data_IF_798788405545
#
_entry.id   IF_798788405545
#
_cell.length_a   1.000
_cell.length_b   1.000
_cell.length_c   1.000
_cell.angle_alpha   90.00
_cell.angle_beta   90.00
_cell.angle_gamma   90.00
#
_symmetry.space_group_name_H-M   'P 1'
#
loop_
_entity.id
_entity.type
_entity.pdbx_description
1 polymer ?
#
# COMPACT_ATOMS: atom_id res chain seq x y z
N UNK A 1 32.39 -29.44 -20.61
CA UNK A 1 32.51 -29.65 -18.90
C UNK A 1 30.99 -29.73 -18.90
N UNK A 2 30.36 -30.81 -18.71
CA UNK A 2 29.29 -31.01 -18.57
C UNK A 2 28.92 -30.29 -17.55
N UNK A 3 27.78 -29.67 -17.63
CA UNK A 3 27.26 -28.54 -16.00
C UNK A 3 27.07 -29.81 -14.99
N UNK A 4 26.48 -29.48 -14.12
CA UNK A 4 26.04 -30.81 -13.16
C UNK A 4 24.41 -31.19 -13.20
N UNK A 5 23.89 -32.14 -13.26
CA UNK A 5 22.54 -32.72 -13.30
C UNK A 5 21.75 -31.51 -12.72
N UNK A 6 21.82 -31.17 -10.95
CA UNK A 6 20.75 -29.98 -10.93
C UNK A 6 21.25 -28.89 -10.90
N UNK A 7 21.95 -28.23 -12.29
CA UNK A 7 21.79 -27.01 -12.33
C UNK A 7 20.74 -27.34 -13.90
N UNK A 8 20.83 -28.09 -14.62
CA UNK A 8 19.75 -28.91 -15.30
C UNK A 8 18.66 -28.76 -15.36
N UNK A 9 17.85 -29.74 -13.91
CA UNK A 9 17.04 -29.81 -13.34
C UNK A 9 16.03 -27.88 -12.73
N UNK A 10 17.06 -27.80 -12.08
CA UNK A 10 16.47 -26.38 -11.89
C UNK A 10 16.34 -25.31 -12.76
N UNK A 11 16.82 -25.56 -13.93
CA UNK A 11 16.61 -24.39 -14.84
C UNK A 11 15.71 -24.87 -15.82
N UNK A 12 15.26 -25.80 -15.81
CA UNK A 12 13.74 -26.38 -16.58
C UNK A 12 12.89 -26.40 -15.33
N UNK A 13 12.85 -26.20 -13.99
CA UNK A 13 12.06 -25.90 -13.24
C UNK A 13 11.07 -24.60 -13.17
N UNK A 14 12.75 -23.59 -13.52
CA UNK A 14 12.38 -22.73 -13.68
C UNK A 14 11.46 -21.83 -14.79
N UNK A 15 11.85 -22.77 -16.16
CA UNK A 15 10.84 -22.73 -17.65
C UNK A 15 9.95 -23.13 -17.36
N UNK A 16 9.49 -24.00 -16.69
CA UNK A 16 8.00 -24.11 -16.34
C UNK A 16 7.69 -23.48 -15.68
N UNK A 17 7.63 -22.74 -14.54
CA UNK A 17 7.14 -21.88 -13.69
C UNK A 17 6.65 -20.55 -14.89
N UNK A 18 7.81 -20.10 -15.55
CA UNK A 18 7.99 -19.19 -16.79
C UNK A 18 6.58 -19.41 -17.47
N UNK A 19 6.63 -20.45 -17.88
CA UNK A 19 5.70 -20.80 -19.16
C UNK A 19 3.99 -20.92 -18.56
N UNK A 20 4.31 -21.66 -17.37
CA UNK A 20 2.83 -21.39 -16.59
C UNK A 20 2.32 -19.96 -16.31
N UNK A 21 3.34 -19.09 -15.73
CA UNK A 21 2.86 -17.81 -15.41
C UNK A 21 2.45 -17.14 -16.85
N UNK A 22 3.31 -17.20 -18.15
CA UNK A 22 2.44 -16.63 -18.97
C UNK A 22 1.49 -17.11 -19.54
N UNK A 23 0.71 -18.38 -19.69
CA UNK A 23 -0.61 -19.29 -19.98
C UNK A 23 -1.40 -18.81 -19.02
N UNK A 24 -0.39 -18.43 -17.67
CA UNK A 24 -1.85 -18.02 -16.62
C UNK A 24 -2.48 -16.42 -17.50
N UNK A 25 -1.46 -16.13 -17.27
CA UNK A 25 -1.55 -14.35 -18.05
C UNK A 25 -2.53 -13.80 -19.41
N UNK A 26 -1.86 -15.20 -20.25
CA UNK A 26 -2.66 -14.99 -21.56
C UNK A 26 -4.30 -15.42 -21.19
N UNK A 27 -4.15 -16.62 -20.29
CA UNK A 27 -5.60 -16.82 -20.10
C UNK A 27 -6.17 -16.02 -19.43
N UNK A 28 -5.76 -14.92 -18.62
CA UNK A 28 -6.81 -13.90 -17.94
C UNK A 28 -6.75 -12.68 -19.03
N UNK A 29 -6.27 -12.53 -19.29
CA UNK A 29 -6.60 -11.25 -20.86
C UNK A 29 -7.34 -11.83 -21.70
N UNK A 30 -7.47 -13.37 -22.20
CA UNK A 30 -8.37 -13.68 -23.14
C UNK A 30 -9.61 -14.22 -22.40
N UNK A 31 -9.65 -14.16 -21.34
CA UNK A 31 -11.18 -14.25 -20.65
C UNK A 31 -11.50 -12.99 -20.29
N UNK A 32 -11.25 -11.83 -20.36
CA UNK A 32 -11.55 -10.03 -20.35
C UNK A 32 -11.71 -10.07 -21.90
N UNK A 33 -12.54 -10.97 -22.95
CA UNK A 33 -13.10 -10.42 -24.18
C UNK A 33 -13.71 -11.58 -25.10
N UNK A 34 -15.46 -11.33 -23.70
CA UNK A 34 -16.80 -11.03 -24.69
C UNK A 34 -17.96 -11.80 -23.95
N UNK A 35 -19.15 -11.29 -23.64
CA UNK A 35 -20.03 -10.24 -24.84
C UNK A 35 -20.52 -9.61 -23.26
N UNK A 36 -20.56 -8.44 -24.12
CA UNK A 36 -21.81 -7.06 -23.89
C UNK A 36 -22.75 -7.66 -23.12
N UNK A 37 -23.25 -7.49 -21.90
CA UNK A 37 -24.63 -7.58 -21.24
C UNK A 37 -25.60 -6.80 -21.98
N UNK A 38 -26.46 -8.23 -22.62
CA UNK A 38 -28.15 -7.23 -23.16
C UNK A 38 -28.92 -6.75 -22.03
N UNK A 39 -29.43 -5.82 -22.37
CA UNK A 39 -30.22 -4.88 -21.37
C UNK A 39 -31.69 -5.87 -21.82
N UNK A 40 -32.45 -6.37 -20.77
CA UNK A 40 -33.53 -6.86 -21.06
C UNK A 40 -34.84 -5.58 -20.90
N UNK A 41 -36.05 -6.30 -22.17
CA UNK A 41 -37.03 -5.19 -22.16
C UNK A 41 -38.00 -4.60 -21.02
N UNK A 42 -38.78 -3.69 -20.61
CA UNK A 42 -39.36 -3.74 -19.60
C UNK A 42 -40.88 -4.49 -19.81
N UNK A 43 -41.11 -4.95 -18.96
CA UNK A 43 -42.37 -5.71 -19.07
C UNK A 43 -43.56 -4.76 -19.28
N UNK A 44 -44.65 -4.90 -20.02
CA UNK A 44 -45.84 -4.22 -20.56
C UNK A 44 -46.86 -4.76 -19.03
N UNK A 45 -47.48 -3.26 -18.50
CA UNK A 45 -48.52 -3.35 -17.44
C UNK A 45 -49.60 -2.14 -18.19
N UNK A 46 -50.90 -2.89 -19.14
CA UNK A 46 -51.37 -1.96 -19.34
C UNK A 46 -52.61 -1.42 -18.94
N UNK A 47 -53.12 -0.61 -19.12
CA UNK A 47 -54.13 0.51 -19.17
C UNK A 47 -54.40 1.55 -18.06
N UNK A 48 -55.00 2.47 -17.73
CA UNK A 48 -55.30 3.12 -19.07
C UNK A 48 -55.44 4.53 -18.30
N UNK A 49 -55.62 5.36 -19.32
CA UNK A 49 -56.00 7.33 -19.56
C UNK A 49 -55.09 8.13 -18.14
N UNK A 50 -55.20 9.22 -19.05
CA UNK A 50 -55.44 10.36 -20.04
C UNK A 50 -54.64 11.46 -20.33
N UNK A 51 -54.74 11.64 -21.25
CA UNK A 51 -53.75 13.42 -21.38
C UNK A 51 -52.75 14.16 -21.35
N UNK A 52 -52.56 14.11 -22.87
CA UNK A 52 -51.49 15.07 -23.60
C UNK A 52 -52.21 16.06 -23.47
N UNK A 53 -51.67 17.66 -23.42
CA UNK A 53 -50.48 18.48 -24.04
C UNK A 53 -49.82 19.51 -23.05
N UNK A 54 -48.43 19.68 -23.00
CA UNK A 54 -48.15 21.33 -23.33
C UNK A 54 -46.43 21.29 -23.12
N UNK A 55 -45.42 21.30 -23.50
CA UNK A 55 -44.55 21.53 -23.14
C UNK A 55 -44.35 23.04 -23.01
N UNK A 56 -43.19 23.45 -22.25
CA UNK A 56 -42.59 24.60 -22.27
C UNK A 56 -40.75 23.78 -21.27
N UNK A 57 -39.90 24.22 -22.14
CA UNK A 57 -38.52 23.54 -22.33
C UNK A 57 -37.60 24.63 -21.57
N UNK A 58 -36.43 24.04 -21.12
CA UNK A 58 -35.29 25.30 -20.95
C UNK A 58 -34.31 24.52 -20.14
N UNK A 59 -33.54 24.13 -20.04
CA UNK A 59 -32.20 23.25 -19.30
C UNK A 59 -31.23 24.93 -19.59
N UNK A 60 -31.16 25.35 -17.94
CA UNK A 60 -30.10 25.77 -17.79
C UNK A 60 -29.11 25.71 -16.73
N UNK A 61 -28.16 25.03 -17.22
CA UNK A 61 -26.47 24.80 -16.71
C UNK A 61 -26.27 25.04 -15.68
N UNK A 62 -25.27 24.67 -14.86
CA UNK A 62 -24.46 24.26 -14.01
C UNK A 62 -23.87 25.36 -13.34
N UNK A 63 -23.66 26.41 -14.08
CA UNK A 63 -23.03 27.55 -13.78
C UNK A 63 -23.12 28.67 -12.75
N UNK A 64 -24.63 28.80 -12.27
CA UNK A 64 -24.94 29.66 -11.87
C UNK A 64 -25.00 28.93 -9.95
N UNK A 65 -24.91 27.73 -9.74
CA UNK A 65 -24.27 27.06 -9.01
C UNK A 65 -22.97 27.15 -8.19
N UNK A 66 -22.18 27.58 -9.35
CA UNK A 66 -20.42 27.50 -8.59
C UNK A 66 -20.84 29.43 -8.77
N UNK A 67 -20.78 30.06 -8.82
CA UNK A 67 -21.52 31.65 -8.77
C UNK A 67 -22.26 31.31 -7.27
N UNK A 68 -23.26 30.60 -6.80
CA UNK A 68 -23.96 30.65 -5.40
C UNK A 68 -22.62 30.45 -3.77
N UNK A 69 -21.81 29.35 -5.08
CA UNK A 69 -20.64 28.63 -3.85
C UNK A 69 -19.70 29.65 -3.72
N UNK A 70 -19.17 30.33 -4.63
CA UNK A 70 -18.63 31.59 -4.47
C UNK A 70 -18.70 33.08 -3.74
N UNK A 71 -20.21 33.05 -3.79
CA UNK A 71 -20.52 34.05 -2.47
C UNK A 71 -20.75 34.05 -1.17
N UNK A 72 -20.82 32.67 -1.14
CA UNK A 72 -21.31 32.17 0.47
C UNK A 72 -19.64 31.61 0.81
N UNK A 73 -18.37 31.67 0.21
CA UNK A 73 -17.32 31.80 0.72
C UNK A 73 -16.53 33.23 1.03
N UNK A 74 -17.10 33.88 -0.11
CA UNK A 74 -16.86 35.50 0.27
C UNK A 74 -17.26 36.41 1.64
N UNK A 75 -18.42 36.39 1.66
CA UNK A 75 -19.22 36.52 3.49
C UNK A 75 -18.29 36.03 4.44
N UNK A 76 -18.00 34.24 4.33
CA UNK A 76 -17.04 34.29 5.81
C UNK A 76 -15.81 34.71 5.60
N UNK A 77 -15.26 35.16 4.75
CA UNK A 77 -13.89 35.86 4.62
C UNK A 77 -14.31 37.47 5.02
N UNK A 78 -15.02 38.00 5.05
CA UNK A 78 -15.54 39.37 5.89
C UNK A 78 -15.90 39.22 6.96
N UNK A 79 -16.88 38.40 7.54
CA UNK A 79 -17.12 38.18 8.88
C UNK A 79 -15.84 37.54 9.30
N UNK A 80 -14.77 37.16 9.25
CA UNK A 80 -13.80 36.74 9.64
C UNK A 80 -12.57 38.07 9.94
N UNK A 81 -12.68 38.59 9.05
CA UNK A 81 -11.72 40.20 9.13
C UNK A 81 -12.46 40.95 9.84
N UNK A 82 -13.34 41.60 10.14
CA UNK A 82 -13.86 42.58 11.30
C UNK A 82 -12.96 41.93 12.96
N UNK A 83 -12.77 41.08 13.45
CA UNK A 83 -12.26 40.38 14.55
C UNK A 83 -11.11 40.97 15.04
N UNK A 84 -10.25 41.39 14.10
CA UNK A 84 -8.71 41.89 14.98
C UNK A 84 -8.39 43.02 14.06
N UNK A 85 -8.38 43.99 15.03
CA UNK A 85 -8.19 45.17 14.94
C UNK A 85 -7.65 45.95 16.63
N UNK A 86 -6.22 45.81 16.92
CA UNK A 86 -5.97 47.10 18.13
C UNK A 86 -5.66 46.35 18.63
N UNK A 87 -4.12 47.13 19.35
CA UNK A 87 -3.28 47.06 20.43
C UNK A 87 -2.07 46.85 20.03
N UNK A 88 -1.01 48.10 20.01
CA UNK A 88 0.01 48.30 20.18
C UNK A 88 0.63 48.31 21.38
N UNK A 89 2.03 47.55 21.79
CA UNK A 89 2.86 48.22 23.04
C UNK A 89 2.63 47.72 24.30
N UNK A 90 3.36 46.58 24.84
CA UNK A 90 4.21 47.05 26.14
C UNK A 90 5.04 45.59 25.97
N UNK A 91 6.10 46.01 26.53
CA UNK A 91 7.42 44.96 27.36
C UNK A 91 6.54 44.48 28.78
N UNK A 92 6.91 43.62 28.66
CA UNK A 92 7.84 42.69 30.01
C UNK A 92 7.04 41.47 30.71
N UNK A 93 8.07 40.29 30.90
CA UNK A 93 7.48 39.67 32.05
C UNK A 93 7.47 37.96 30.67
N UNK A 94 8.28 37.67 30.29
CA UNK A 94 8.64 35.82 29.68
C UNK A 94 9.17 34.72 30.11
N UNK A 95 10.39 35.71 30.79
CA UNK A 95 11.84 34.84 31.51
C UNK A 95 11.41 33.90 32.11
N UNK A 96 9.80 33.47 32.74
CA UNK A 96 9.65 32.37 33.99
C UNK A 96 9.16 31.26 33.37
N UNK A 97 8.94 31.36 31.64
CA UNK A 97 8.25 30.20 31.22
C UNK A 97 9.85 28.92 30.61
N UNK A 98 10.45 29.82 30.27
CA UNK A 98 11.70 28.94 29.58
C UNK A 98 12.58 27.93 30.18
N UNK A 99 11.82 27.96 31.88
CA UNK A 99 12.75 26.51 32.44
C UNK A 99 11.73 25.76 33.15
N UNK A 100 11.04 25.18 32.63
CA UNK A 100 9.96 24.15 32.32
C UNK A 100 10.17 23.22 30.80
N UNK A 101 11.35 23.65 29.92
CA UNK A 101 11.28 22.92 28.30
C UNK A 101 12.99 22.06 29.00
N UNK A 102 12.86 21.88 30.13
CA UNK A 102 14.34 20.81 30.05
C UNK A 102 14.05 19.38 31.07
N UNK A 103 13.61 19.06 30.04
CA UNK A 103 13.73 17.33 29.90
C UNK A 103 13.03 16.81 28.57
N UNK A 104 12.76 17.05 27.42
CA UNK A 104 13.06 16.62 26.60
C UNK A 104 14.17 15.88 26.25
N UNK A 105 14.24 14.89 26.55
CA UNK A 105 15.38 13.87 26.25
C UNK A 105 15.71 14.15 24.88
N UNK A 106 17.01 13.91 24.74
CA UNK A 106 17.39 13.94 22.96
C UNK A 106 16.90 12.55 22.61
N UNK A 107 15.86 12.93 22.02
CA UNK A 107 15.68 11.62 21.29
C UNK A 107 16.03 11.42 19.80
N UNK A 108 16.61 10.18 19.44
CA UNK A 108 17.58 10.11 17.78
C UNK A 108 16.29 10.57 17.27
N UNK A 109 17.19 11.29 15.99
CA UNK A 109 16.49 11.73 15.57
C UNK A 109 15.70 10.84 14.47
N UNK A 110 14.12 10.67 14.46
CA UNK A 110 13.49 9.37 14.14
C UNK A 110 14.14 9.59 12.22
N UNK A 111 14.23 8.76 11.61
CA UNK A 111 14.89 8.31 10.56
C UNK A 111 13.38 8.63 9.75
N UNK A 112 12.68 9.75 9.06
CA UNK A 112 11.32 9.94 9.00
C UNK A 112 11.68 9.31 7.63
N UNK A 113 10.90 8.55 7.11
CA UNK A 113 11.17 7.97 5.85
C UNK A 113 9.95 8.51 4.92
N UNK A 114 10.23 9.68 4.12
CA UNK A 114 9.81 10.09 2.76
C UNK A 114 9.34 9.56 1.94
N UNK A 115 8.54 8.25 1.89
CA UNK A 115 8.15 8.09 0.66
C UNK A 115 6.89 8.95 0.20
N UNK A 116 7.38 10.50 -0.24
CA UNK A 116 6.53 11.08 -0.73
C UNK A 116 5.68 11.04 -1.75
N UNK A 117 5.71 10.07 -2.32
CA UNK A 117 4.89 9.88 -3.79
C UNK A 117 3.94 8.33 -3.36
N UNK A 118 3.74 8.19 -1.79
CA UNK A 118 2.78 6.98 -0.99
C UNK A 118 2.05 7.84 -0.60
N UNK A 119 0.32 7.32 -0.61
CA UNK A 119 -0.60 8.20 0.30
C UNK A 119 -0.37 8.27 1.74
N UNK A 120 -0.25 9.49 2.22
CA UNK A 120 -0.22 9.65 3.42
C UNK A 120 -0.95 9.10 4.24
N UNK A 121 -1.90 8.16 4.39
CA UNK A 121 -2.71 7.31 5.22
C UNK A 121 -1.15 5.88 5.21
N UNK A 122 -0.68 5.64 3.93
CA UNK A 122 0.20 4.50 4.18
C UNK A 122 1.76 5.02 4.47
N UNK A 123 1.82 5.84 4.07
CA UNK A 123 3.13 6.82 5.05
C UNK A 123 2.74 6.92 6.51
N UNK A 124 1.87 7.11 7.33
CA UNK A 124 1.89 6.78 8.61
C UNK A 124 1.90 5.85 8.86
N UNK A 125 1.14 4.78 8.62
CA UNK A 125 1.44 3.21 8.53
C UNK A 125 2.74 2.69 9.10
N UNK A 126 3.29 2.73 7.68
CA UNK A 126 4.92 2.54 7.22
C UNK A 126 6.35 2.78 8.49
N UNK A 127 5.48 4.46 8.95
CA UNK A 127 6.37 4.84 9.68
C UNK A 127 6.16 4.67 11.60
N UNK A 128 5.20 4.38 11.64
CA UNK A 128 4.11 3.50 12.91
C UNK A 128 4.50 2.20 12.81
N UNK A 129 4.55 1.64 12.36
CA UNK A 129 5.27 0.11 11.84
C UNK A 129 6.23 -0.09 12.31
N UNK A 130 7.06 0.70 11.87
CA UNK A 130 8.69 0.71 11.89
C UNK A 130 8.85 0.91 13.27
N UNK A 131 8.96 2.00 13.96
CA UNK A 131 8.85 2.16 15.06
C UNK A 131 8.57 1.46 16.28
N UNK A 132 7.67 0.57 15.89
CA UNK A 132 6.85 -0.44 16.31
C UNK A 132 7.70 -1.42 16.45
N UNK A 133 8.29 -1.71 15.39
CA UNK A 133 9.30 -3.10 14.99
C UNK A 133 10.93 -2.41 15.55
N UNK A 134 11.16 -1.46 15.52
CA UNK A 134 12.21 -0.89 16.36
C UNK A 134 12.04 -0.79 17.83
N UNK A 135 11.47 -0.53 18.56
CA UNK A 135 11.26 -0.80 20.00
C UNK A 135 11.25 -2.01 20.63
N UNK A 136 9.98 -2.84 19.55
CA UNK A 136 10.13 -4.18 20.14
C UNK A 136 11.81 -5.08 19.89
N UNK A 137 12.27 -4.71 19.13
CA UNK A 137 13.34 -5.03 18.66
C UNK A 137 14.29 -5.12 19.48
N UNK A 138 14.72 -3.80 20.25
CA UNK A 138 15.37 -3.16 21.42
C UNK A 138 14.75 -3.82 23.07
N UNK A 139 13.81 -4.30 22.76
CA UNK A 139 13.12 -5.10 24.14
C UNK A 139 12.89 -6.33 23.86
N UNK A 140 14.19 -6.78 22.89
CA UNK A 140 13.38 -8.20 22.66
C UNK A 140 12.68 -9.03 22.64
N UNK A 141 11.26 -8.67 22.48
CA UNK A 141 10.06 -9.09 22.69
C UNK A 141 9.22 -8.89 21.40
N UNK A 142 9.81 -9.26 20.24
CA UNK A 142 9.36 -9.26 18.65
C UNK A 142 8.30 -10.41 18.11
N UNK A 143 7.03 -10.27 17.86
CA UNK A 143 6.18 -11.09 17.60
C UNK A 143 6.07 -11.39 16.14
N UNK A 144 5.94 -12.24 15.66
CA UNK A 144 5.53 -12.66 14.15
C UNK A 144 4.37 -12.01 13.66
N UNK A 145 3.66 -11.41 14.13
CA UNK A 145 2.22 -10.46 13.98
C UNK A 145 2.88 -9.28 13.61
N UNK A 146 3.78 -8.66 14.27
CA UNK A 146 3.93 -7.37 14.30
C UNK A 146 5.30 -7.37 13.41
N UNK A 147 6.09 -8.13 12.74
CA UNK A 147 6.93 -7.97 11.05
C UNK A 147 6.06 -8.26 9.81
N UNK A 148 5.20 -9.36 10.33
CA UNK A 148 4.17 -9.68 9.03
C UNK A 148 3.14 -8.82 8.72
N UNK A 149 2.53 -7.32 9.29
CA UNK A 149 2.21 -6.36 9.69
C UNK A 149 2.97 -5.37 8.87
N UNK A 150 4.56 -5.04 9.26
CA UNK A 150 5.28 -4.15 8.74
C UNK A 150 5.52 -4.52 7.08
N UNK A 151 5.58 -5.68 7.20
CA UNK A 151 5.79 -6.42 5.70
C UNK A 151 4.56 -6.41 4.69
N UNK A 152 3.45 -6.53 5.20
CA UNK A 152 2.49 -5.93 4.66
C UNK A 152 2.30 -4.94 4.05
N UNK A 153 2.75 -3.49 5.31
CA UNK A 153 2.98 -2.45 5.05
C UNK A 153 3.79 -1.85 3.81
N UNK A 154 4.94 -2.65 3.24
CA UNK A 154 5.73 -2.40 2.62
C UNK A 154 5.27 -2.93 1.22
N UNK A 155 4.54 -4.00 0.96
CA UNK A 155 3.78 -4.68 -0.07
C UNK A 155 2.94 -3.84 -0.48
N UNK A 156 2.08 -3.05 0.38
CA UNK A 156 1.17 -2.04 0.20
C UNK A 156 2.15 -0.67 -0.45
N UNK A 157 2.90 -0.31 -0.08
CA UNK A 157 3.92 0.76 -0.39
C UNK A 157 4.51 0.41 -2.25
N UNK A 158 5.02 -1.01 -1.69
CA UNK A 158 5.38 -0.89 -3.58
C UNK A 158 4.78 -1.32 -4.03
N UNK A 159 3.45 -1.58 -4.09
CA UNK A 159 2.36 -1.72 -4.81
C UNK A 159 1.52 -0.35 -5.81
N UNK A 160 1.74 0.52 -4.46
CA UNK A 160 1.46 2.08 -4.63
C UNK A 160 2.48 2.80 -6.00
N UNK A 161 3.50 2.67 -5.57
CA UNK A 161 4.92 3.16 -6.35
C UNK A 161 4.59 2.61 -7.77
N UNK A 162 4.71 1.58 -7.60
CA UNK A 162 4.14 0.76 -9.31
C UNK A 162 3.48 1.43 -9.92
N UNK A 163 2.22 1.21 -9.54
CA UNK A 163 0.78 1.74 -10.16
C UNK A 163 1.08 3.25 -10.16
N UNK A 164 1.52 4.43 -8.99
CA UNK A 164 2.28 5.22 -9.96
C UNK A 164 2.84 5.52 -10.93
N UNK A 165 3.85 4.73 -10.97
CA UNK A 165 5.31 5.17 -11.78
C UNK A 165 4.62 4.76 -13.15
N UNK A 166 3.67 2.95 -13.36
CA UNK A 166 3.12 3.17 -14.54
C UNK A 166 2.14 4.03 -14.77
N UNK A 167 1.72 5.23 -14.49
CA UNK A 167 0.76 6.11 -14.37
C UNK A 167 0.94 7.04 -14.98
N UNK A 168 2.17 7.55 -14.24
CA UNK A 168 3.52 8.45 -15.08
C UNK A 168 4.13 8.22 -16.14
N UNK A 169 4.39 7.38 -16.55
CA UNK A 169 5.38 6.56 -17.73
C UNK A 169 3.98 6.50 -18.73
N UNK A 170 3.22 5.96 -18.72
CA UNK A 170 2.07 5.92 -19.77
C UNK A 170 1.86 7.30 -20.06
N UNK A 171 1.05 8.35 -19.13
CA UNK A 171 0.97 9.30 -19.30
C UNK A 171 2.23 10.80 -19.73
N UNK A 172 3.45 10.34 -19.28
CA UNK A 172 4.47 10.66 -20.37
C UNK A 172 4.94 10.36 -21.18
N UNK A 173 4.26 9.23 -21.92
CA UNK A 173 4.55 8.73 -23.57
C UNK A 173 3.84 9.23 -24.30
N UNK A 174 2.86 9.19 -23.77
CA UNK A 174 1.69 10.02 -24.69
C UNK A 174 1.36 11.42 -24.38
N UNK A 175 2.01 12.05 -23.33
CA UNK A 175 2.48 13.79 -23.61
C UNK A 175 3.51 14.17 -24.67
N UNK A 176 4.15 13.09 -24.15
CA UNK A 176 5.66 13.51 -25.67
C UNK A 176 4.97 13.39 -26.98
N UNK A 177 4.68 11.99 -27.02
CA UNK A 177 4.31 11.97 -28.51
C UNK A 177 3.21 13.44 -29.09
N UNK A 178 2.10 13.66 -28.02
CA UNK A 178 1.74 14.75 -28.48
C UNK A 178 2.27 15.60 -28.85
N UNK A 179 3.92 15.94 -28.28
CA UNK A 179 4.54 17.37 -28.39
C UNK A 179 5.03 17.28 -29.44
N UNK A 180 5.18 15.94 -30.58
CA UNK A 180 6.11 15.77 -31.44
C UNK A 180 4.86 15.88 -32.42
N UNK A 181 4.17 15.79 -32.21
CA UNK A 181 2.84 16.70 -33.18
C UNK A 181 3.01 18.07 -33.75
N UNK A 182 3.13 18.36 -34.99
CA UNK A 182 3.41 19.71 -35.24
C UNK A 182 2.21 20.13 -35.56
N UNK A 183 0.83 19.57 -35.62
CA UNK A 183 -0.16 20.28 -35.62
C UNK A 183 -0.91 21.13 -34.27
N UNK A 184 0.32 21.63 -33.14
CA UNK A 184 -0.13 21.51 -32.25
C UNK A 184 -0.38 23.67 -32.11
N UNK A 185 -1.10 24.31 -31.88
CA UNK A 185 -0.95 25.53 -31.83
C UNK A 185 -0.14 26.02 -30.35
N UNK A 186 0.38 27.48 -30.61
CA UNK A 186 1.74 27.80 -29.76
C UNK A 186 1.12 27.73 -28.38
N UNK A 187 0.52 28.20 -27.76
CA UNK A 187 -0.40 27.82 -26.50
C UNK A 187 -0.94 26.25 -25.94
N UNK A 188 -0.91 25.43 -26.72
CA UNK A 188 -1.75 24.30 -26.55
C UNK A 188 0.42 23.26 -26.51
N UNK A 189 0.87 23.77 -27.03
CA UNK A 189 2.19 23.28 -27.14
C UNK A 189 3.06 23.74 -25.67
N UNK A 190 3.17 25.33 -25.02
CA UNK A 190 3.34 25.33 -23.58
C UNK A 190 2.90 24.84 -22.50
N UNK A 191 1.36 24.76 -22.72
CA UNK A 191 0.83 24.16 -21.50
C UNK A 191 1.54 22.41 -21.76
N UNK A 192 1.44 21.79 -22.91
CA UNK A 192 1.42 20.46 -22.85
C UNK A 192 3.62 20.10 -22.73
N UNK A 193 4.26 21.04 -23.14
CA UNK A 193 5.72 20.70 -22.61
C UNK A 193 5.72 20.81 -21.15
N UNK A 194 4.84 22.01 -20.27
CA UNK A 194 4.79 22.33 -18.93
C UNK A 194 4.04 21.28 -17.87
N UNK A 195 3.10 20.29 -18.74
CA UNK A 195 2.62 18.40 -18.11
C UNK A 195 3.81 18.07 -18.38
N UNK A 196 4.36 17.71 -19.39
CA UNK A 196 5.68 16.66 -19.55
C UNK A 196 6.69 17.35 -18.45
N UNK A 197 7.27 18.44 -18.15
CA UNK A 197 7.66 18.48 -17.14
C UNK A 197 7.70 17.96 -15.68
N UNK A 198 6.32 17.91 -15.53
CA UNK A 198 6.01 17.98 -14.40
C UNK A 198 5.79 16.58 -13.67
N UNK A 199 5.98 15.69 -15.25
CA UNK A 199 5.95 14.60 -15.37
C UNK A 199 7.06 13.94 -15.31
N UNK A 200 8.25 14.56 -15.87
CA UNK A 200 9.27 14.34 -15.66
C UNK A 200 10.23 14.14 -13.79
N UNK A 201 9.66 15.31 -13.12
CA UNK A 201 9.64 15.97 -11.90
C UNK A 201 9.02 14.57 -11.00
N UNK A 202 7.94 13.99 -11.13
CA UNK A 202 7.31 13.22 -10.68
C UNK A 202 7.53 11.58 -11.09
N UNK A 203 8.46 11.50 -12.29
CA UNK A 203 9.25 10.11 -12.48
C UNK A 203 10.40 10.13 -11.39
N UNK A 204 11.04 11.04 -11.31
CA UNK A 204 12.33 11.62 -10.60
C UNK A 204 11.57 11.40 -8.67
N UNK A 205 11.09 11.78 -9.13
CA UNK A 205 10.60 11.13 -6.95
C UNK A 205 10.26 10.34 -7.12
N UNK A 206 9.57 9.48 -7.74
CA UNK A 206 9.16 7.75 -7.46
C UNK A 206 10.59 7.30 -7.75
N UNK A 207 11.72 7.90 -8.29
CA UNK A 207 13.06 6.40 -8.22
C UNK A 207 13.74 7.34 -7.12
N UNK A 208 13.36 7.88 -6.51
CA UNK A 208 14.12 7.95 -4.85
C UNK A 208 13.34 7.82 -4.02
N UNK A 209 11.98 7.20 -3.88
CA UNK A 209 10.94 6.67 -3.33
C UNK A 209 10.92 5.21 -3.41
N UNK A 210 11.78 4.72 -4.30
CA UNK A 210 12.29 3.43 -4.93
C UNK A 210 13.16 3.17 -4.19
N UNK A 211 14.21 4.29 -3.94
CA UNK A 211 15.86 3.94 -3.50
C UNK A 211 15.42 3.73 -1.95
N UNK A 212 14.08 4.45 -1.52
CA UNK A 212 14.22 4.50 -0.35
C UNK A 212 13.63 3.36 0.23
N UNK A 213 12.68 2.72 -0.51
CA UNK A 213 12.14 1.46 -0.80
C UNK A 213 13.24 0.59 -0.27
N UNK A 214 14.26 0.10 -1.45
CA UNK A 214 14.97 -0.66 -0.98
C UNK A 214 15.63 -0.92 -0.35
N UNK A 215 16.11 0.54 0.08
CA UNK A 215 17.20 0.91 1.56
C UNK A 215 16.35 0.19 2.76
N UNK A 216 15.16 0.11 2.86
CA UNK A 216 14.12 -0.17 3.86
C UNK A 216 14.18 -1.39 4.11
N UNK A 217 13.91 -2.00 2.78
CA UNK A 217 13.93 -3.73 2.64
C UNK A 217 15.24 -4.12 2.98
N UNK A 218 16.18 -3.54 2.73
CA UNK A 218 17.28 -3.72 2.71
C UNK A 218 17.98 -3.79 4.40
N UNK A 219 17.92 -2.63 5.20
CA UNK A 219 17.86 -3.09 6.26
C UNK A 219 16.94 -4.09 7.17
N UNK A 220 15.62 -3.94 6.58
CA UNK A 220 14.80 -5.05 7.32
C UNK A 220 15.50 -6.74 7.47
N UNK A 221 16.04 -6.86 5.95
CA UNK A 221 16.89 -8.00 5.75
C UNK A 221 17.70 -8.72 6.75
N UNK A 222 18.28 -7.48 7.08
CA UNK A 222 19.49 -7.44 7.78
C UNK A 222 18.95 -7.35 9.38
N UNK A 223 18.17 -7.31 9.79
CA UNK A 223 17.68 -6.88 11.27
C UNK A 223 17.77 -8.62 11.88
N UNK A 224 17.94 -8.37 13.14
CA UNK A 224 18.12 -9.90 13.69
C UNK A 224 16.23 -10.53 13.82
N UNK A 225 15.59 -9.39 13.63
CA UNK A 225 13.76 -9.71 13.87
C UNK A 225 13.91 -10.95 12.46
N UNK A 226 13.57 -9.98 11.50
CA UNK A 226 13.74 -10.76 10.02
C UNK A 226 14.45 -12.07 9.46
N UNK A 227 15.51 -12.02 10.23
CA UNK A 227 16.53 -13.24 9.97
C UNK A 227 15.57 -14.51 11.04
N UNK A 228 15.07 -14.17 12.54
CA UNK A 228 14.84 -15.17 12.94
C UNK A 228 12.95 -15.38 12.58
N UNK A 229 12.55 -14.80 11.44
CA UNK A 229 11.04 -14.72 11.21
C UNK A 229 11.92 -16.04 9.70
N UNK A 230 12.78 -15.92 9.28
CA UNK A 230 13.58 -16.58 7.91
C UNK A 230 13.60 -17.98 8.56
N UNK A 231 14.16 -18.07 10.16
CA UNK A 231 14.67 -19.09 10.91
C UNK A 231 13.56 -20.27 11.07
N UNK A 232 12.26 -19.38 11.53
CA UNK A 232 11.27 -19.87 11.77
C UNK A 232 10.02 -20.25 11.33
N UNK A 233 10.07 -20.04 9.56
CA UNK A 233 9.20 -20.19 8.76
C UNK A 233 9.83 -21.36 7.87
N UNK A 234 11.61 -21.18 7.80
CA UNK A 234 12.18 -22.69 7.98
C UNK A 234 11.70 -24.03 8.15
N UNK A 235 11.57 -23.53 9.88
CA UNK A 235 11.19 -24.66 10.81
C UNK A 235 10.13 -25.17 10.38
N UNK A 236 9.23 -24.31 10.30
CA UNK A 236 7.65 -24.58 9.65
C UNK A 236 7.87 -25.55 8.26
N UNK A 237 8.08 -25.37 7.33
CA UNK A 237 8.23 -25.96 6.17
C UNK A 237 8.67 -27.32 6.41
N UNK A 238 9.86 -27.57 7.02
CA UNK A 238 10.32 -28.68 7.64
C UNK A 238 9.74 -29.57 8.38
N UNK A 239 9.07 -29.02 9.08
CA UNK A 239 7.60 -29.85 9.92
C UNK A 239 7.15 -30.48 9.34
N UNK A 240 7.57 -31.92 9.01
CA UNK A 240 6.06 -32.82 8.06
C UNK A 240 5.09 -32.22 8.81
N UNK A 241 3.99 -32.44 8.63
CA UNK A 241 2.35 -32.57 8.58
C UNK A 241 2.33 -33.53 9.12
N UNK A 242 2.20 -34.40 10.30
CA UNK A 242 2.30 -35.26 10.92
C UNK A 242 0.95 -35.15 11.67
N UNK A 243 0.22 -36.45 11.11
CA UNK A 243 -1.19 -36.67 11.72
C UNK A 243 -1.79 -36.83 12.95
N UNK A 244 -2.58 -36.46 13.45
CA UNK A 244 -2.78 -36.81 15.01
C UNK A 244 -2.68 -38.59 15.52
N UNK A 245 -2.99 -39.11 14.26
CA UNK A 245 -2.77 -40.74 14.53
C UNK A 245 -1.53 -40.99 14.54
N UNK A 246 -0.43 -40.43 13.49
CA UNK A 246 0.88 -40.80 13.63
C UNK A 246 1.70 -40.16 14.92
N UNK A 247 1.35 -39.15 15.08
CA UNK A 247 2.20 -38.64 16.39
C UNK A 247 1.15 -39.81 17.73
N UNK A 248 0.22 -40.29 17.66
CA UNK A 248 -0.13 -41.18 18.84
C UNK A 248 0.52 -42.31 19.02
N UNK A 249 0.85 -43.19 17.28
CA UNK A 249 1.68 -44.21 16.76
C UNK A 249 2.96 -43.98 18.08
N UNK A 250 3.49 -42.72 16.98
CA UNK A 250 5.00 -42.64 17.43
C UNK A 250 5.33 -42.26 18.98
N UNK A 251 4.30 -41.62 19.78
CA UNK A 251 4.31 -41.47 20.90
C UNK A 251 4.09 -42.84 21.49
N UNK A 252 2.78 -43.95 21.48
CA UNK A 252 3.05 -45.06 22.14
C UNK A 252 4.21 -46.09 21.90
N UNK A 253 5.15 -45.87 20.84
CA UNK A 253 6.11 -46.57 20.32
C UNK A 253 7.45 -46.10 21.45
N UNK A 254 7.33 -44.54 21.98
CA UNK A 254 8.14 -44.47 22.59
C UNK A 254 7.98 -44.45 24.34
N UNK A 255 8.76 -45.61 24.14
CA UNK A 255 8.57 -46.30 25.69
C UNK A 255 10.03 -45.47 26.71
N UNK A 256 10.44 -44.77 26.29
CA UNK A 256 11.18 -43.89 27.37
C UNK A 256 10.40 -42.59 27.78
N UNK A 257 9.49 -42.31 26.82
CA UNK A 257 8.67 -41.19 27.56
C UNK A 257 7.64 -41.75 28.11
N UNK A 258 7.19 -43.10 28.39
CA UNK A 258 6.52 -43.60 29.27
C UNK A 258 7.03 -44.67 30.19
N UNK A 259 8.51 -44.55 30.27
CA UNK A 259 9.24 -45.68 31.67
C UNK A 259 9.26 -44.14 32.23
N UNK A 260 8.79 -43.14 32.58
CA UNK A 260 9.76 -42.36 34.19
C UNK A 260 10.20 -42.56 34.76
N UNK A 261 10.02 -44.07 35.54
CA UNK A 261 10.94 -44.97 36.87
C UNK A 261 10.46 -46.78 36.33
N UNK A 262 10.97 -46.64 35.42
CA UNK A 262 11.11 -48.47 35.55
C UNK A 262 9.78 -49.39 35.86
N UNK A 263 9.00 -48.65 36.12
CA UNK A 263 7.46 -49.22 36.78
C UNK A 263 6.31 -48.65 35.86
N UNK A 264 5.60 -49.86 34.52
CA UNK A 264 4.51 -49.96 34.06
C UNK A 264 3.33 -48.95 35.23
N UNK A 265 2.96 -48.05 35.07
CA UNK A 265 1.59 -47.65 35.40
C UNK A 265 0.13 -48.85 34.88
N UNK A 266 0.17 -49.35 35.76
CA UNK A 266 -0.70 -50.72 35.67
C UNK A 266 -2.03 -49.56 36.21
N UNK A 267 -2.93 -49.50 34.99
CA UNK A 267 -4.24 -48.93 35.38
C UNK A 267 -4.92 -50.10 36.07
N UNK A 268 -5.48 -49.66 37.32
CA UNK A 268 -5.86 -50.73 38.17
C UNK A 268 -7.79 -50.65 37.47
N UNK A 269 -7.96 -51.42 36.99
CA UNK A 269 -9.67 -51.77 36.58
C UNK A 269 -10.53 -51.58 38.00
N UNK A 270 -11.36 -50.84 37.94
CA UNK A 270 -12.37 -50.63 39.00
C UNK A 270 -13.85 -50.21 38.26
#
# INVERSE_FOLDING_TARGET
MAAPPQTIALAGLILLIFVLAVAALCLHVLGRRRPRQQVPPPLEAAAAGEAEEEEGGGGERPQNQRRRRRARRKRRQEEGAAAEGGGHGADGDRDAAAKAAGKEALLPRRPEFPLASVAGPLQRRINARYDDLARASEAQCLTIEQVNEFVNCLIDARNELLQRYENVQRSFKIKKAMLSNHRNCRSSYERLFEQVRRLETERDNLKKDAAIYNYIQERLQKSPAYKMIMELSAMEMEAQEISFEELLAKEKEDTAFWQRNGKLRSFSSK
#
